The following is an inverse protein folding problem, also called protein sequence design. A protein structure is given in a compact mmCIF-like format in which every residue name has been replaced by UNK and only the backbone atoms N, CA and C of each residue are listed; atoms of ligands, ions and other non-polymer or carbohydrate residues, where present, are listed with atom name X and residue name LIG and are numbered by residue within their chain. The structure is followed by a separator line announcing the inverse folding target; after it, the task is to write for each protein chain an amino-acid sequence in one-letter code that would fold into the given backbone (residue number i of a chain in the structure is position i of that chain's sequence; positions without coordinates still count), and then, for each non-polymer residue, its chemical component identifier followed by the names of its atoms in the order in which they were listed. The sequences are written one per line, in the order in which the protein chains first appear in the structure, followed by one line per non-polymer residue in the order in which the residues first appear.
data_IF_277411278685
#
_entry.id   IF_277411278685
#
_cell.length_a   1.000
_cell.length_b   1.000
_cell.length_c   1.000
_cell.angle_alpha   90.00
_cell.angle_beta   90.00
_cell.angle_gamma   90.00
#
_symmetry.space_group_name_H-M   'P 1'
#
loop_
_entity.id
_entity.type
_entity.pdbx_description
1 polymer ?
#
# COMPACT_ATOMS: atom_id res chain seq x y z
N UNK A 1 -1.98 -11.69 20.65
CA UNK A 1 -2.06 -11.12 19.46
C UNK A 1 -2.87 -11.83 18.76
N UNK A 2 -4.03 -11.59 18.49
CA UNK A 2 -5.26 -11.74 17.90
C UNK A 2 -6.05 -10.24 17.05
N UNK A 3 -5.26 -9.42 16.95
CA UNK A 3 -6.71 -8.05 16.60
C UNK A 3 -5.75 -7.18 15.79
N UNK A 4 -4.79 -7.60 15.39
CA UNK A 4 -3.99 -6.91 13.97
C UNK A 4 -3.70 -7.23 12.61
N UNK A 5 -4.55 -9.05 12.53
CA UNK A 5 -5.14 -9.86 10.67
C UNK A 5 -6.84 -9.34 10.67
N UNK A 6 -7.34 -8.21 11.61
CA UNK A 6 -8.70 -7.97 10.96
C UNK A 6 -9.00 -6.64 10.16
N UNK A 7 -7.64 -5.83 9.98
CA UNK A 7 -7.89 -4.58 9.17
C UNK A 7 -8.11 -5.03 7.69
N UNK A 8 -7.39 -6.20 7.11
CA UNK A 8 -7.10 -6.45 5.40
C UNK A 8 -8.18 -7.04 5.04
N UNK A 9 -9.09 -8.01 5.46
CA UNK A 9 -10.30 -8.59 5.42
C UNK A 9 -11.49 -7.80 5.08
N UNK A 10 -11.92 -6.75 5.42
CA UNK A 10 -13.40 -5.79 5.76
C UNK A 10 -13.46 -5.09 4.60
N UNK A 11 -12.67 -5.12 3.50
CA UNK A 11 -12.96 -4.36 2.57
C UNK A 11 -13.65 -5.44 1.06
N UNK A 12 -13.58 -6.41 1.20
CA UNK A 12 -14.07 -7.06 -0.35
C UNK A 12 -15.41 -7.59 -0.12
N UNK A 13 -16.29 -7.36 0.92
CA UNK A 13 -17.73 -7.77 0.95
C UNK A 13 -18.72 -7.29 0.12
N UNK A 14 -18.35 -6.15 -0.65
CA UNK A 14 -19.72 -5.57 -1.41
C UNK A 14 -19.41 -5.37 -2.67
N UNK A 15 -20.92 -5.92 -3.74
CA UNK A 15 -20.85 -6.05 -4.63
C UNK A 15 -19.92 -7.67 -5.57
N UNK A 16 -20.08 -8.82 -5.73
CA UNK A 16 -20.34 -10.20 -6.17
C UNK A 16 -21.86 -10.23 -7.08
N UNK A 17 -21.60 -9.60 -8.60
CA UNK A 17 -22.40 -10.12 -9.16
C UNK A 17 -21.75 -9.84 -10.66
N UNK A 18 -21.39 -11.14 -10.73
CA UNK A 18 -21.01 -11.75 -11.77
C UNK A 18 -20.33 -12.93 -12.03
N UNK A 19 -21.22 -14.07 -12.21
CA UNK A 19 -20.82 -15.46 -11.41
C UNK A 19 -20.14 -16.17 -12.05
N UNK A 20 -19.79 -16.18 -13.75
CA UNK A 20 -19.26 -17.12 -14.29
C UNK A 20 -17.49 -17.09 -14.27
N UNK A 21 -17.16 -15.86 -14.70
CA UNK A 21 -15.34 -15.73 -14.61
C UNK A 21 -14.74 -15.72 -13.78
N UNK A 22 -15.44 -15.17 -12.57
CA UNK A 22 -14.79 -14.95 -11.26
C UNK A 22 -14.48 -16.25 -10.50
N UNK A 23 -15.38 -17.18 -10.90
CA UNK A 23 -15.68 -18.29 -10.08
C UNK A 23 -14.37 -19.39 -10.11
N UNK A 24 -13.81 -19.15 -11.52
CA UNK A 24 -12.12 -20.05 -11.50
C UNK A 24 -11.00 -19.34 -10.55
N UNK A 25 -11.08 -18.53 -11.02
CA UNK A 25 -10.30 -17.25 -10.21
C UNK A 25 -10.14 -17.64 -8.70
N UNK A 26 -11.35 -17.17 -8.13
CA UNK A 26 -11.79 -17.80 -6.62
C UNK A 26 -11.40 -18.48 -6.49
N UNK A 27 -11.34 -19.80 -6.71
CA UNK A 27 -11.57 -21.20 -6.18
C UNK A 27 -9.90 -21.32 -6.23
N UNK A 28 -9.06 -20.82 -6.79
CA UNK A 28 -7.56 -20.77 -7.27
C UNK A 28 -6.96 -20.05 -5.59
N UNK A 29 -7.78 -18.83 -5.55
CA UNK A 29 -7.69 -18.05 -4.38
C UNK A 29 -7.45 -18.92 -3.17
N UNK A 30 -8.30 -19.12 -3.12
CA UNK A 30 -8.59 -19.60 -2.21
C UNK A 30 -7.50 -20.76 -1.77
N UNK A 31 -7.42 -21.86 -2.93
CA UNK A 31 -6.99 -22.91 -2.73
C UNK A 31 -5.13 -22.46 -2.31
N UNK A 32 -4.88 -21.38 -3.07
CA UNK A 32 -3.33 -20.98 -2.44
C UNK A 32 -3.18 -20.28 -1.26
N UNK A 33 -4.24 -19.72 -0.64
CA UNK A 33 -4.64 -19.09 0.79
C UNK A 33 -4.26 -20.02 1.59
N UNK A 34 -5.15 -20.98 1.67
CA UNK A 34 -4.82 -22.54 2.18
C UNK A 34 -3.64 -23.49 2.16
N UNK A 35 -3.02 -23.22 1.02
CA UNK A 35 -1.71 -23.33 0.93
C UNK A 35 -0.45 -22.95 1.93
N UNK A 36 -0.60 -21.61 1.49
CA UNK A 36 0.00 -20.75 2.89
C UNK A 36 -0.17 -20.91 3.42
N UNK A 37 -1.39 -21.30 4.46
CA UNK A 37 -1.53 -21.38 6.05
C UNK A 37 -0.84 -22.75 6.51
N UNK A 38 -1.26 -23.72 5.67
CA UNK A 38 -0.73 -24.73 5.88
C UNK A 38 0.87 -24.73 6.18
N UNK A 39 1.63 -24.30 4.94
CA UNK A 39 3.04 -24.41 5.01
C UNK A 39 4.01 -23.58 6.55
N UNK A 40 2.43 -22.47 6.62
CA UNK A 40 2.79 -21.60 7.92
C UNK A 40 2.85 -22.36 9.32
N UNK A 41 2.42 -23.77 9.28
CA UNK A 41 2.42 -24.37 10.74
C UNK A 41 3.81 -24.94 10.59
N UNK A 42 4.70 -25.01 9.65
CA UNK A 42 6.11 -26.68 9.53
C UNK A 42 6.69 -25.89 9.77
N UNK A 43 7.60 -26.54 10.41
CA UNK A 43 9.51 -26.56 10.33
C UNK A 43 10.05 -25.77 9.02
N UNK A 44 11.06 -24.82 9.18
CA UNK A 44 11.74 -23.81 8.41
C UNK A 44 13.02 -24.66 7.35
N UNK A 45 12.14 -24.76 6.71
CA UNK A 45 13.49 -25.05 5.59
C UNK A 45 13.33 -24.07 4.47
N UNK A 46 14.47 -24.04 3.00
CA UNK A 46 14.53 -23.23 2.55
C UNK A 46 13.39 -23.25 1.48
N UNK A 47 13.28 -24.72 1.12
CA UNK A 47 12.45 -25.33 -0.13
C UNK A 47 10.88 -25.07 0.29
N UNK A 48 10.40 -25.09 1.95
CA UNK A 48 9.44 -24.54 2.41
C UNK A 48 9.14 -22.93 2.12
N UNK A 49 9.74 -22.05 2.48
CA UNK A 49 10.24 -20.51 2.11
C UNK A 49 9.96 -20.28 0.79
N UNK A 50 10.48 -21.03 -0.14
CA UNK A 50 10.03 -20.73 -1.86
C UNK A 50 9.11 -20.92 -2.14
N UNK A 51 8.66 -22.34 -1.67
CA UNK A 51 7.01 -22.22 -1.78
C UNK A 51 5.93 -21.75 -1.18
N UNK A 52 6.49 -21.09 -0.40
CA UNK A 52 5.26 -19.89 0.18
C UNK A 52 5.63 -18.58 -0.53
N UNK A 53 6.26 -18.59 -0.95
CA UNK A 53 7.04 -17.17 -1.50
C UNK A 53 6.36 -17.52 -2.65
N UNK A 54 6.33 -18.57 -3.86
CA UNK A 54 5.85 -18.80 -5.26
C UNK A 54 4.39 -18.95 -5.05
N UNK A 55 3.95 -19.79 -3.75
CA UNK A 55 2.29 -19.20 -3.70
C UNK A 55 1.60 -18.08 -3.28
N UNK A 56 2.15 -17.57 -2.91
CA UNK A 56 2.23 -15.54 -2.38
C UNK A 56 2.37 -14.76 -3.95
N UNK A 57 3.18 -15.01 -4.73
CA UNK A 57 3.50 -14.20 -6.12
C UNK A 57 2.57 -14.88 -6.80
N UNK A 58 2.23 -16.20 -7.15
CA UNK A 58 1.10 -17.01 -7.72
C UNK A 58 -0.37 -15.99 -6.87
N UNK A 59 -0.77 -16.02 -6.16
CA UNK A 59 -2.12 -15.66 -5.48
C UNK A 59 -1.74 -13.88 -6.17
N UNK A 60 -0.68 -13.25 -5.86
CA UNK A 60 -0.99 -11.67 -5.89
C UNK A 60 -1.11 -11.53 -7.35
N UNK A 61 -0.74 -12.03 -8.76
CA UNK A 61 -0.57 -11.83 -9.54
C UNK A 61 -2.48 -12.96 -10.31
N UNK A 62 -2.69 -13.48 -9.38
CA UNK A 62 -3.96 -13.76 -9.79
C UNK A 62 -5.14 -12.55 -9.60
N UNK A 63 -4.82 -11.85 -7.89
CA UNK A 63 -5.39 -10.77 -7.74
C UNK A 63 -5.44 -9.25 -8.46
N UNK A 64 -3.97 -9.33 -9.18
CA UNK A 64 -3.90 -8.21 -10.11
C UNK A 64 -4.82 -8.59 -11.12
N UNK A 65 -4.83 -9.78 -11.85
CA UNK A 65 -5.87 -10.15 -13.16
C UNK A 65 -6.95 -9.81 -12.77
N UNK A 66 -7.45 -10.68 -11.98
CA UNK A 66 -9.07 -10.24 -11.16
C UNK A 66 -9.33 -8.81 -11.32
N UNK A 67 -8.16 -7.77 -10.77
CA UNK A 67 -8.29 -6.15 -10.22
C UNK A 67 -8.58 -5.33 -12.06
N UNK A 68 -7.79 -6.08 -12.47
CA UNK A 68 -7.54 -5.56 -14.49
C UNK A 68 -8.79 -5.94 -14.92
N UNK A 69 -9.53 -6.88 -14.77
CA UNK A 69 -10.79 -7.25 -15.40
C UNK A 69 -11.96 -6.71 -14.85
N UNK A 70 -11.95 -6.41 -13.51
CA UNK A 70 -13.17 -5.25 -12.98
C UNK A 70 -12.77 -3.84 -13.39
N UNK A 71 -11.61 -3.49 -13.67
CA UNK A 71 -11.21 -2.57 -13.91
C UNK A 71 -11.54 -2.14 -15.75
N UNK A 72 -11.40 -2.76 -16.44
CA UNK A 72 -12.24 -3.07 -17.86
C UNK A 72 -13.56 -3.49 -18.10
N UNK A 73 -14.21 -4.08 -17.12
CA UNK A 73 -15.61 -3.92 -17.35
C UNK A 73 -16.17 -2.44 -17.04
N UNK A 74 -15.38 -1.83 -16.00
CA UNK A 74 -16.10 -0.84 -15.43
C UNK A 74 -15.34 0.22 -16.69
N UNK A 75 -14.43 0.02 -17.41
CA UNK A 75 -14.33 1.44 -18.88
C UNK A 75 -15.63 0.86 -19.49
N UNK A 76 -15.44 -0.48 -19.47
CA UNK A 76 -16.36 -1.17 -20.93
C UNK A 76 -18.48 -0.09 -20.42
N UNK A 77 -18.42 -0.41 -18.87
CA UNK A 77 -19.88 0.31 -18.74
C UNK A 77 -19.79 1.89 -18.56
N UNK A 78 -18.23 2.28 -18.41
CA UNK A 78 -18.22 3.85 -18.30
C UNK A 78 -18.70 4.20 -20.08
N UNK A 79 -17.71 3.94 -21.20
CA UNK A 79 -18.12 4.22 -22.24
C UNK A 79 -19.45 3.76 -22.75
N UNK A 80 -20.27 2.92 -22.56
CA UNK A 80 -21.62 2.64 -22.57
C UNK A 80 -22.65 3.65 -22.66
N UNK A 81 -22.34 3.73 -21.11
CA UNK A 81 -23.23 4.85 -20.00
C UNK A 81 -22.89 6.52 -20.96
N UNK A 82 -21.34 6.86 -21.80
CA UNK A 82 -21.03 7.77 -22.29
C UNK A 82 -21.55 7.88 -23.81
N UNK A 83 -22.05 6.87 -24.60
CA UNK A 83 -22.96 6.91 -25.69
C UNK A 83 -24.13 6.84 -25.87
N UNK A 84 -24.74 6.42 -24.53
CA UNK A 84 -26.34 6.59 -23.54
C UNK A 84 -26.45 8.11 -23.47
N UNK A 85 -25.24 8.45 -23.11
CA UNK A 85 -25.28 10.02 -22.71
C UNK A 85 -25.73 10.97 -23.98
N UNK A 86 -24.61 10.59 -24.97
CA UNK A 86 -24.63 11.66 -25.98
C UNK A 86 -25.75 11.72 -26.77
N UNK A 87 -26.11 9.70 -27.25
CA UNK A 87 -27.58 9.77 -27.64
C UNK A 87 -28.65 11.01 -26.96
N UNK A 88 -29.01 10.68 -25.65
CA UNK A 88 -29.96 11.59 -24.96
C UNK A 88 -29.65 12.89 -25.23
N UNK A 89 -28.69 13.00 -25.15
CA UNK A 89 -28.28 14.99 -25.04
C UNK A 89 -28.77 15.53 -26.74
N UNK A 90 -28.35 14.33 -27.61
CA UNK A 90 -29.10 14.40 -29.38
C UNK A 90 -30.24 14.98 -29.24
N UNK A 91 -30.88 13.84 -28.65
CA UNK A 91 -32.11 13.46 -28.78
C UNK A 91 -32.95 14.94 -28.00
N UNK A 92 -32.41 15.49 -26.92
CA UNK A 92 -33.38 16.71 -26.25
C UNK A 92 -32.61 17.79 -27.08
N UNK A 93 -31.70 17.82 -27.51
CA UNK A 93 -31.06 19.11 -28.59
C UNK A 93 -32.17 19.18 -29.80
N UNK A 94 -32.54 18.06 -30.04
CA UNK A 94 -33.57 18.05 -31.36
C UNK A 94 -34.62 18.18 -31.09
N UNK A 95 -35.09 18.18 -29.82
CA UNK A 95 -36.65 18.05 -29.47
C UNK A 95 -36.68 19.54 -29.04
N UNK A 96 -35.55 20.21 -28.26
CA UNK A 96 -35.52 21.88 -28.15
C UNK A 96 -35.71 22.51 -29.62
N UNK A 97 -35.22 22.35 -30.44
CA UNK A 97 -35.27 22.37 -31.72
C UNK A 97 -37.04 22.95 -32.07
N UNK A 98 -37.24 21.58 -32.18
CA UNK A 98 -38.28 21.52 -32.26
C UNK A 98 -39.95 22.22 -31.23
N UNK A 99 -39.51 22.15 -30.13
CA UNK A 99 -40.40 22.70 -28.92
C UNK A 99 -40.06 24.50 -29.79
N UNK A 100 -38.98 24.47 -29.74
CA UNK A 100 -38.82 26.57 -29.87
C UNK A 100 -39.59 26.97 -31.39
N UNK A 101 -38.93 25.58 -32.50
CA UNK A 101 -39.70 26.05 -33.85
C UNK A 101 -41.62 26.28 -33.33
N UNK A 102 -41.70 25.39 -32.40
CA UNK A 102 -43.46 25.01 -32.50
C UNK A 102 -43.92 26.02 -31.03
N UNK A 103 -43.25 26.52 -30.36
CA UNK A 103 -43.98 28.03 -29.70
C UNK A 103 -44.47 28.79 -30.16
N UNK A 104 -44.08 29.51 -31.31
CA UNK A 104 -44.83 30.83 -32.38
C UNK A 104 -46.34 30.32 -32.77
N UNK A 105 -46.39 29.26 -33.50
CA UNK A 105 -47.31 28.65 -33.86
C UNK A 105 -48.43 28.60 -32.74
N UNK A 106 -48.17 28.12 -30.90
CA UNK A 106 -48.84 27.77 -30.40
C UNK A 106 -49.05 29.20 -30.12
N UNK A 107 -47.94 30.23 -29.76
CA UNK A 107 -48.80 31.14 -29.28
C UNK A 107 -49.84 31.93 -30.54
N UNK A 108 -49.64 31.83 -31.72
CA UNK A 108 -50.48 32.46 -32.76
C UNK A 108 -52.04 31.43 -32.36
N UNK A 109 -51.90 30.52 -31.97
CA UNK A 109 -53.67 29.68 -31.80
C UNK A 109 -54.05 29.80 -30.20
N UNK A 110 -53.18 30.29 -29.36
CA UNK A 110 -53.77 30.42 -28.05
C UNK A 110 -54.44 32.28 -27.57
N UNK A 111 -54.21 32.77 -28.61
CA UNK A 111 -55.74 34.05 -28.90
C UNK A 111 -57.16 33.79 -29.05
N UNK A 112 -57.21 32.47 -29.20
CA UNK A 112 -58.59 31.80 -29.70
C UNK A 112 -59.04 31.70 -28.81
N UNK A 113 -60.43 32.79 -27.79
CA UNK A 113 -61.16 32.25 -27.00
C UNK A 113 -61.95 30.92 -26.91
N UNK A 114 -62.35 30.18 -25.72
CA UNK A 114 -63.01 29.36 -26.32
C UNK A 114 -64.68 29.62 -26.40
N UNK A 115 -65.03 30.89 -26.15
CA UNK A 115 -66.25 31.88 -27.04
C UNK A 115 -66.27 31.43 -28.21
N UNK A 116 -64.88 32.55 -28.91
CA UNK A 116 -64.25 32.95 -30.25
C UNK A 116 -64.58 31.21 -31.53
N UNK A 117 -64.16 29.75 -30.20
CA UNK A 117 -64.36 28.70 -31.15
C UNK A 117 -65.93 28.29 -30.99
N UNK A 118 -66.69 28.91 -30.56
CA UNK A 118 -68.05 28.70 -30.48
C UNK A 118 -68.71 29.32 -31.71
N UNK A 119 -68.28 31.08 -31.71
CA UNK A 119 -69.12 31.91 -32.03
C UNK A 119 -68.34 31.98 -34.37
N UNK A 120 -67.48 31.22 -34.67
CA UNK A 120 -66.84 31.22 -35.74
C UNK A 120 -67.04 29.49 -36.25
N UNK A 121 -68.06 28.93 -35.54
CA UNK A 121 -67.82 27.24 -36.04
C UNK A 121 -68.96 27.41 -36.67
N UNK A 122 -69.50 26.60 -37.80
CA UNK A 122 -70.37 26.65 -38.53
C UNK A 122 -71.22 26.07 -38.17
N UNK A 123 -71.66 24.97 -36.96
CA UNK A 123 -72.74 24.53 -36.98
C UNK A 123 -72.01 23.74 -35.45
N UNK A 124 -73.13 23.57 -34.70
CA UNK A 124 -73.23 22.60 -33.77
C UNK A 124 -71.93 21.49 -33.84
N UNK A 125 -72.41 20.74 -34.83
CA UNK A 125 -71.49 19.47 -34.89
C UNK A 125 -69.52 19.95 -35.17
N UNK A 126 -69.69 21.12 -36.09
CA UNK A 126 -68.06 22.00 -36.07
C UNK A 126 -67.75 22.04 -34.59
N UNK A 127 -68.82 22.93 -34.11
CA UNK A 127 -67.97 22.88 -32.71
C UNK A 127 -67.43 22.15 -31.72
N UNK A 128 -68.09 20.98 -31.35
CA UNK A 128 -67.94 19.52 -30.50
C UNK A 128 -66.37 19.12 -30.84
N UNK A 129 -66.46 19.01 -32.71
CA UNK A 129 -65.47 18.71 -33.45
C UNK A 129 -64.59 19.23 -33.11
N UNK A 130 -64.25 20.62 -33.20
CA UNK A 130 -63.35 21.20 -32.72
C UNK A 130 -62.73 21.32 -31.39
N UNK A 131 -63.61 21.34 -30.47
CA UNK A 131 -63.23 21.35 -28.93
C UNK A 131 -62.52 19.80 -28.64
N UNK A 132 -62.93 19.26 -29.04
CA UNK A 132 -62.43 17.34 -28.92
C UNK A 132 -61.03 17.61 -29.74
N UNK A 133 -60.83 18.35 -30.92
CA UNK A 133 -59.63 18.76 -31.14
C UNK A 133 -59.12 19.35 -30.52
N UNK A 134 -59.20 20.42 -30.14
CA UNK A 134 -58.42 21.09 -28.80
C UNK A 134 -57.80 20.08 -27.90
N UNK A 135 -58.75 19.59 -27.34
CA UNK A 135 -58.46 19.07 -25.96
C UNK A 135 -57.66 17.84 -25.55
N UNK A 136 -57.43 17.14 -27.10
CA UNK A 136 -56.59 16.13 -28.10
C UNK A 136 -55.16 16.90 -28.11
N UNK A 137 -54.90 17.83 -28.80
CA UNK A 137 -53.90 18.68 -28.63
C UNK A 137 -53.30 18.97 -27.61
N UNK A 138 -53.97 19.68 -26.83
CA UNK A 138 -53.42 19.76 -25.02
C UNK A 138 -52.93 18.52 -24.14
N UNK A 139 -53.92 17.65 -24.18
CA UNK A 139 -53.60 16.36 -24.13
C UNK A 139 -51.84 15.88 -24.62
N UNK A 140 -52.08 15.42 -26.05
CA UNK A 140 -50.31 15.58 -26.46
C UNK A 140 -49.33 16.87 -26.36
N UNK A 141 -49.84 17.64 -25.86
CA UNK A 141 -48.66 18.73 -25.52
C UNK A 141 -48.21 18.70 -23.69
N UNK A 142 -49.08 18.52 -22.90
CA UNK A 142 -48.96 17.98 -22.03
C UNK A 142 -47.86 16.79 -21.66
N UNK A 143 -47.92 15.65 -22.38
CA UNK A 143 -47.41 14.45 -22.50
C UNK A 143 -46.29 14.63 -23.21
N UNK A 144 -45.83 15.32 -23.77
CA UNK A 144 -44.75 15.78 -24.80
C UNK A 144 -43.76 16.27 -23.59
N UNK A 145 -44.58 17.27 -22.94
CA UNK A 145 -43.41 18.10 -21.60
C UNK A 145 -43.27 17.08 -20.42
N UNK A 146 -43.94 16.04 -20.44
CA UNK A 146 -43.69 15.11 -18.96
C UNK A 146 -42.55 14.53 -19.73
N UNK A 147 -42.51 13.65 -20.53
CA UNK A 147 -41.46 13.10 -21.04
C UNK A 147 -40.27 13.38 -21.43
N UNK A 148 -40.63 14.67 -21.46
CA UNK A 148 -39.36 15.95 -21.80
C UNK A 148 -38.97 15.74 -20.29
N UNK A 149 -39.34 16.03 -18.93
CA UNK A 149 -38.98 16.06 -17.81
C UNK A 149 -38.59 14.69 -17.18
N UNK A 150 -38.75 13.54 -17.59
CA UNK A 150 -38.53 12.20 -17.51
C UNK A 150 -36.99 11.98 -17.81
N UNK A 151 -36.84 12.70 -19.27
CA UNK A 151 -35.84 12.52 -20.17
C UNK A 151 -34.64 13.32 -19.03
N UNK A 152 -34.67 14.50 -19.07
CA UNK A 152 -33.86 15.13 -18.68
C UNK A 152 -33.63 14.62 -17.22
N UNK A 153 -34.15 14.21 -16.01
CA UNK A 153 -33.75 13.37 -14.96
C UNK A 153 -33.50 12.33 -15.58
N UNK A 154 -33.86 11.07 -16.14
CA UNK A 154 -32.59 10.27 -16.81
C UNK A 154 -31.13 10.76 -16.88
N UNK A 155 -30.79 11.34 -17.82
CA UNK A 155 -29.74 12.25 -18.25
C UNK A 155 -29.08 12.23 -17.08
N UNK A 156 -29.53 13.33 -16.40
CA UNK A 156 -28.99 13.98 -15.07
C UNK A 156 -28.61 12.40 -14.00
N UNK A 157 -29.34 11.31 -13.49
CA UNK A 157 -29.10 10.34 -13.36
C UNK A 157 -28.14 9.09 -13.88
N UNK A 158 -27.68 8.91 -15.00
CA UNK A 158 -27.05 8.32 -16.01
C UNK A 158 -25.46 9.59 -15.73
N UNK A 159 -25.39 10.54 -15.47
CA UNK A 159 -23.90 11.02 -15.35
C UNK A 159 -24.11 11.21 -14.50
N UNK A 160 -24.52 10.99 -13.37
CA UNK A 160 -24.05 10.80 -11.77
C UNK A 160 -23.88 9.17 -11.93
N UNK A 161 -24.12 8.06 -11.89
CA UNK A 161 -23.93 7.52 -12.38
C UNK A 161 -22.73 6.66 -12.60
N UNK A 162 -22.15 7.36 -14.13
CA UNK A 162 -21.14 7.75 -14.76
C UNK A 162 -19.72 8.06 -14.05
N UNK A 163 -19.99 9.35 -13.58
CA UNK A 163 -18.96 10.20 -12.41
C UNK A 163 -18.51 8.98 -11.50
N UNK A 164 -19.88 8.41 -10.61
CA UNK A 164 -19.55 7.41 -9.67
C UNK A 164 -18.54 6.31 -10.21
N UNK A 165 -19.05 5.51 -11.37
CA UNK A 165 -18.32 4.71 -11.78
C UNK A 165 -16.59 5.14 -12.26
N UNK A 166 -16.55 6.38 -13.03
CA UNK A 166 -15.11 7.15 -12.69
C UNK A 166 -14.37 7.39 -11.30
N UNK A 167 -14.93 7.64 -10.67
CA UNK A 167 -14.50 8.08 -9.28
C UNK A 167 -13.99 6.34 -8.63
N UNK A 168 -14.71 5.38 -8.61
CA UNK A 168 -14.43 4.02 -7.99
C UNK A 168 -13.21 3.12 -9.43
N UNK A 169 -13.13 3.18 -10.60
CA UNK A 169 -12.46 3.13 -11.59
C UNK A 169 -10.69 3.64 -11.03
N UNK A 170 -10.82 5.44 -10.81
CA UNK A 170 -9.29 5.95 -10.47
C UNK A 170 -9.28 5.23 -8.79
N UNK A 171 -10.12 4.82 -8.02
CA UNK A 171 -10.27 4.52 -6.50
C UNK A 171 -9.08 2.81 -6.85
N UNK A 172 -9.64 1.92 -7.62
CA UNK A 172 -9.19 0.56 -8.47
C UNK A 172 -7.78 0.92 -8.79
N UNK A 173 -7.41 1.77 -9.45
CA UNK A 173 -6.68 2.03 -10.52
C UNK A 173 -5.25 2.41 -9.04
N UNK A 174 -5.98 3.31 -8.20
CA UNK A 174 -4.45 3.73 -7.26
C UNK A 174 -3.92 2.30 -6.52
N UNK A 175 -5.32 1.30 -6.33
CA UNK A 175 -4.81 0.70 -5.62
C UNK A 175 -4.43 -0.91 -6.18
N UNK A 176 -4.68 -0.66 -7.29
CA UNK A 176 -3.83 -1.97 -8.50
C UNK A 176 -2.40 -1.33 -8.41
N UNK A 177 -2.27 -0.14 -8.27
CA UNK A 177 -0.31 0.66 -8.48
C UNK A 177 -0.12 0.39 -7.95
N UNK A 178 -0.77 0.21 -5.98
CA UNK A 178 0.24 -0.16 -4.98
C UNK A 178 0.71 -2.10 -5.16
N UNK A 179 -0.66 -2.68 -5.36
CA UNK A 179 -0.23 -4.07 -5.53
C UNK A 179 0.66 -4.43 -6.92
N UNK A 180 1.03 -3.85 -7.67
CA UNK A 180 1.83 -4.12 -8.21
C UNK A 180 3.25 -3.54 -7.88
N UNK A 181 3.42 -2.75 -7.00
CA UNK A 181 4.69 -2.78 -6.62
C UNK A 181 4.83 -3.75 -5.22
N UNK A 182 4.32 -3.83 -4.49
CA UNK A 182 4.30 -4.63 -3.70
C UNK A 182 4.60 -6.39 -4.02
N UNK A 183 3.91 -6.34 -5.11
CA UNK A 183 4.71 -8.03 -6.44
C UNK A 183 5.70 -8.01 -6.36
N UNK A 184 6.27 -6.32 -7.18
CA UNK A 184 7.60 -6.58 -7.21
C UNK A 184 8.54 -6.70 -5.99
N UNK A 185 8.57 -6.28 -4.95
CA UNK A 185 9.17 -6.18 -3.85
C UNK A 185 8.90 -7.99 -3.65
N UNK A 186 7.93 -8.43 -3.68
CA UNK A 186 8.15 -9.84 -3.38
C UNK A 186 8.83 -10.97 -3.93
N UNK A 187 9.01 -10.07 -5.29
CA UNK A 187 9.62 -10.90 -6.19
C UNK A 187 11.24 -10.47 -6.24
N UNK A 188 11.63 -9.37 -5.55
CA UNK A 188 13.48 -9.13 -5.42
C UNK A 188 13.37 -9.68 -4.08
N UNK A 189 12.60 -10.15 -3.21
CA UNK A 189 12.73 -10.58 -2.03
C UNK A 189 13.21 -11.98 -2.20
N UNK A 190 12.36 -12.68 -3.39
CA UNK A 190 12.50 -14.06 -3.62
C UNK A 190 14.07 -14.24 -4.14
N UNK A 191 14.28 -13.46 -4.80
CA UNK A 191 15.80 -13.22 -5.64
C UNK A 191 16.43 -12.99 -5.19
N UNK A 192 16.25 -12.30 -3.95
CA UNK A 192 17.50 -12.06 -2.47
C UNK A 192 17.45 -13.06 -1.45
N UNK A 193 16.89 -14.34 -1.46
CA UNK A 193 16.67 -15.23 -0.73
C UNK A 193 17.45 -16.51 -1.51
N UNK A 194 17.49 -16.43 -2.69
CA UNK A 194 17.90 -17.54 -3.98
C UNK A 194 19.70 -17.28 -3.42
N UNK A 195 20.02 -15.63 -3.82
CA UNK A 195 21.14 -14.98 -3.85
C UNK A 195 22.37 -15.69 -3.09
N UNK A 196 21.56 -15.40 -1.61
CA UNK A 196 22.00 -15.17 0.13
C UNK A 196 21.94 -16.68 -0.18
N UNK A 197 21.20 -17.95 -0.18
CA UNK A 197 20.78 -18.97 0.15
C UNK A 197 22.15 -19.73 -0.64
N UNK A 198 22.59 -19.66 -2.42
CA UNK A 198 22.64 -20.19 -3.35
C UNK A 198 22.07 -21.62 -3.41
N UNK A 199 20.83 -21.13 -3.46
CA UNK A 199 19.85 -22.51 -3.54
C UNK A 199 20.25 -23.16 -2.34
N UNK A 200 21.13 -23.54 -1.27
CA UNK A 200 21.71 -24.64 -0.43
C UNK A 200 21.29 -24.38 1.04
N UNK A 201 20.33 -25.38 1.00
CA UNK A 201 19.41 -25.62 2.69
C UNK A 201 20.72 -24.97 4.08
N UNK A 202 22.09 -26.19 3.70
CA UNK A 202 22.92 -25.64 4.76
C UNK A 202 23.13 -24.33 4.91
N UNK A 203 23.27 -23.86 3.83
CA UNK A 203 23.29 -22.25 3.67
C UNK A 203 22.36 -21.41 4.45
N UNK A 204 21.08 -21.44 4.70
CA UNK A 204 20.12 -21.11 5.26
C UNK A 204 20.17 -21.45 6.27
N UNK A 205 20.01 -22.38 6.77
CA UNK A 205 20.02 -23.00 8.17
C UNK A 205 21.10 -21.81 8.98
N UNK A 206 22.67 -22.06 8.05
CA UNK A 206 23.63 -21.26 8.98
C UNK A 206 23.42 -19.64 9.08
N UNK A 207 22.85 -19.28 8.57
CA UNK A 207 21.94 -17.73 8.40
C UNK A 207 20.85 -17.46 9.38
N UNK A 208 20.10 -18.79 9.77
CA UNK A 208 19.09 -18.64 10.63
C UNK A 208 19.75 -19.14 11.93
N UNK A 209 20.86 -19.93 12.06
CA UNK A 209 21.67 -19.60 13.28
C UNK A 209 22.07 -18.93 14.02
N UNK A 210 22.98 -18.10 12.64
CA UNK A 210 23.57 -16.85 12.83
C UNK A 210 22.64 -16.14 13.80
N UNK A 211 21.61 -15.90 13.08
CA UNK A 211 20.91 -14.51 13.85
C UNK A 211 20.06 -15.00 15.05
N UNK A 212 19.99 -16.00 15.33
CA UNK A 212 19.76 -16.53 16.61
C UNK A 212 20.24 -16.25 17.83
N UNK A 213 21.39 -16.92 17.15
CA UNK A 213 22.70 -16.84 17.89
C UNK A 213 23.28 -15.11 18.69
N UNK A 214 22.89 -14.62 17.75
CA UNK A 214 22.94 -13.08 17.87
C UNK A 214 22.31 -12.31 18.50
N UNK A 215 20.76 -12.69 18.58
CA UNK A 215 19.60 -12.17 19.32
C UNK A 215 19.88 -12.45 20.97
N UNK A 216 20.68 -13.89 21.07
CA UNK A 216 20.80 -14.29 22.32
C UNK A 216 21.98 -13.88 23.24
N UNK A 217 22.73 -13.41 22.29
CA UNK A 217 24.38 -12.66 22.44
C UNK A 217 23.82 -11.44 22.86
N UNK A 218 22.69 -10.93 22.47
CA UNK A 218 22.42 -9.37 22.77
C UNK A 218 21.62 -9.12 24.08
N UNK A 219 20.75 -10.36 24.41
CA UNK A 219 20.03 -10.75 25.41
C UNK A 219 20.81 -10.52 26.70
N UNK A 220 22.01 -11.03 26.67
CA UNK A 220 23.09 -11.59 27.81
C UNK A 220 23.52 -10.14 28.10
N UNK A 221 23.91 -9.60 26.75
CA UNK A 221 24.80 -8.27 26.69
C UNK A 221 23.71 -7.57 27.93
N UNK A 222 22.20 -7.66 28.10
CA UNK A 222 21.49 -6.76 28.84
C UNK A 222 21.44 -6.92 30.21
N UNK A 223 22.44 -8.54 30.43
CA UNK A 223 22.46 -9.30 32.35
C UNK A 223 23.97 -8.78 32.54
N UNK A 224 24.81 -9.71 31.32
CA UNK A 224 26.13 -9.53 31.89
C UNK A 224 27.04 -8.32 31.26
N UNK A 225 26.82 -6.78 31.35
CA UNK A 225 27.08 -5.70 31.28
C UNK A 225 27.71 -5.09 32.34
N UNK A 226 29.12 -4.62 32.05
CA UNK A 226 29.77 -3.49 32.37
C UNK A 226 29.49 -2.08 32.62
N UNK A 227 29.29 -1.52 33.37
CA UNK A 227 28.94 0.05 33.47
C UNK A 227 30.28 0.84 33.14
N UNK A 228 30.54 1.69 32.19
CA UNK A 228 31.93 2.34 31.87
C UNK A 228 32.15 3.68 32.70
N UNK A 229 30.81 4.37 32.43
CA UNK A 229 31.12 5.86 32.81
C UNK A 229 29.45 6.31 31.71
N UNK A 230 29.79 7.68 32.33
CA UNK A 230 29.30 8.45 31.89
C UNK A 230 29.39 8.98 30.38
N UNK A 231 28.84 9.88 29.20
CA UNK A 231 28.91 9.63 27.91
C UNK A 231 28.64 11.18 27.61
N UNK A 232 29.40 12.12 26.47
CA UNK A 232 28.43 13.11 26.21
C UNK A 232 28.57 12.81 25.09
N UNK A 233 27.65 13.05 23.70
CA UNK A 233 27.44 13.19 22.49
C UNK A 233 28.42 13.67 22.15
N UNK A 234 28.80 13.11 20.95
CA UNK A 234 30.39 12.84 19.83
C UNK A 234 31.25 12.11 20.44
N UNK A 235 31.37 12.29 22.11
CA UNK A 235 32.76 11.23 22.18
C UNK A 235 32.84 10.00 20.94
N UNK A 236 33.91 9.20 21.56
CA UNK A 236 33.84 8.09 20.75
C UNK A 236 33.82 6.94 21.51
N UNK A 237 33.21 5.84 21.18
CA UNK A 237 32.66 4.87 21.76
C UNK A 237 33.21 3.63 21.67
N UNK A 238 33.42 3.53 20.35
CA UNK A 238 34.09 2.39 19.79
C UNK A 238 34.80 2.05 18.79
N UNK A 239 35.26 1.42 17.34
CA UNK A 239 35.39 1.42 16.53
C UNK A 239 34.52 0.17 15.74
N UNK A 240 34.11 0.90 14.95
CA UNK A 240 33.27 -0.07 13.53
C UNK A 240 34.02 -1.68 13.80
N UNK A 241 33.68 -2.76 14.05
CA UNK A 241 34.27 -3.76 13.66
C UNK A 241 33.76 -5.52 12.88
N UNK A 242 34.14 -6.27 13.29
CA UNK A 242 33.39 -7.58 12.69
C UNK A 242 33.48 -8.48 14.03
N UNK A 243 33.49 -8.00 14.94
CA UNK A 243 33.05 -8.94 16.04
C UNK A 243 31.98 -10.07 16.31
N UNK A 244 31.89 -11.08 16.17
CA UNK A 244 30.88 -12.34 16.03
C UNK A 244 31.32 -12.83 15.03
N UNK A 245 31.84 -12.83 14.14
CA UNK A 245 32.97 -13.67 12.83
C UNK A 245 32.86 -14.54 12.60
N UNK A 246 32.87 -16.14 12.58
CA UNK A 246 31.74 -16.53 11.21
C UNK A 246 30.10 -16.27 11.77
N UNK A 247 30.07 -16.80 13.28
CA UNK A 247 28.75 -16.97 14.17
C UNK A 247 28.06 -16.67 14.20
N UNK A 248 28.29 -14.90 13.98
CA UNK A 248 27.14 -13.69 14.22
C UNK A 248 27.35 -12.78 13.10
N UNK A 249 28.02 -12.33 12.71
CA UNK A 249 28.89 -11.37 11.56
C UNK A 249 28.94 -12.24 10.44
N UNK A 250 28.86 -11.19 9.39
CA UNK A 250 28.86 -11.38 8.08
C UNK A 250 29.93 -10.64 7.28
N UNK A 251 30.80 -9.35 8.11
CA UNK A 251 31.06 -8.64 7.37
C UNK A 251 31.38 -7.31 8.30
N UNK A 252 32.89 -6.18 8.23
CA UNK A 252 32.69 -5.64 9.29
C UNK A 252 31.55 -4.36 8.79
N UNK A 253 30.92 -4.36 9.49
CA UNK A 253 29.80 -2.99 9.56
C UNK A 253 29.58 -2.75 10.71
N UNK A 254 28.30 -1.68 11.37
CA UNK A 254 27.83 -1.14 12.64
C UNK A 254 26.50 -1.63 12.17
N UNK A 255 25.90 -2.39 13.21
CA UNK A 255 24.61 -2.33 13.31
C UNK A 255 23.73 -1.39 14.34
N UNK A 256 23.31 -0.96 14.49
CA UNK A 256 22.79 0.54 15.31
C UNK A 256 21.15 -0.08 15.49
N UNK A 257 20.61 -0.02 16.87
CA UNK A 257 19.44 -0.53 16.74
C UNK A 257 19.54 0.81 18.22
N UNK A 258 17.80 0.86 18.10
CA UNK A 258 17.61 1.97 19.22
C UNK A 258 16.23 1.23 19.89
N UNK A 259 16.23 0.87 21.36
CA UNK A 259 15.13 0.43 21.68
C UNK A 259 14.36 1.58 22.76
N UNK A 260 12.78 1.49 22.64
CA UNK A 260 12.28 2.66 23.40
C UNK A 260 11.08 1.81 24.24
N UNK A 261 11.40 1.81 25.64
CA UNK A 261 10.82 1.01 26.49
C UNK A 261 10.50 -0.50 26.35
N UNK A 262 11.55 -0.51 25.61
CA UNK A 262 11.87 -1.95 25.27
C UNK A 262 11.33 -2.74 24.02
N UNK A 263 10.30 -1.58 23.02
CA UNK A 263 10.05 -1.61 21.99
C UNK A 263 11.11 -1.41 20.69
N UNK A 264 11.43 -1.53 19.81
CA UNK A 264 12.49 -1.47 18.56
C UNK A 264 11.54 -0.69 17.51
N UNK A 265 12.53 0.55 17.94
CA UNK A 265 11.93 1.50 17.00
C UNK A 265 12.57 2.03 16.02
N UNK A 266 12.24 2.74 14.56
CA UNK A 266 13.10 3.33 14.35
C UNK A 266 14.13 4.00 14.07
N UNK A 267 15.83 3.81 13.90
CA UNK A 267 17.00 4.65 14.20
C UNK A 267 16.71 5.98 13.88
N UNK A 268 16.20 6.20 12.29
CA UNK A 268 16.24 6.59 11.44
C UNK A 268 15.22 8.08 11.74
N UNK A 269 14.10 7.82 12.57
CA UNK A 269 13.86 9.56 13.19
C UNK A 269 14.37 9.69 14.41
N UNK A 270 15.53 9.20 15.04
CA UNK A 270 16.57 9.53 16.19
C UNK A 270 17.42 10.30 15.65
N UNK A 271 17.80 9.90 14.74
CA UNK A 271 19.21 10.84 13.94
C UNK A 271 18.73 12.28 12.94
N UNK A 272 20.14 13.34 13.02
CA UNK A 272 19.46 14.48 12.36
C UNK A 272 19.39 14.24 10.85
N UNK A 273 18.50 15.08 10.39
CA UNK A 273 18.98 14.89 8.47
C UNK A 273 20.01 15.09 7.87
N UNK A 274 20.17 14.12 7.34
CA UNK A 274 21.84 14.11 6.56
C UNK A 274 21.50 13.32 5.01
N UNK A 275 22.20 13.87 3.74
CA UNK A 275 22.82 12.77 2.60
C UNK A 275 23.30 12.07 3.30
N UNK A 276 22.80 10.09 2.95
CA UNK A 276 23.95 9.67 3.01
C UNK A 276 23.53 8.51 1.83
N UNK A 277 24.68 7.56 1.72
CA UNK A 277 24.20 6.84 -0.08
C UNK A 277 23.89 5.28 0.57
N UNK A 278 22.42 5.22 -0.37
CA UNK A 278 21.80 3.89 0.04
C UNK A 278 22.38 3.04 -0.91
N UNK A 279 23.01 1.43 -0.28
CA UNK A 279 23.13 0.50 -1.23
C UNK A 279 21.98 -0.11 -1.33
N UNK A 280 20.70 -0.08 -1.50
CA UNK A 280 19.76 -1.07 -1.97
C UNK A 280 18.94 0.18 -2.52
N UNK A 281 18.93 1.11 -3.30
CA UNK A 281 18.52 2.55 -4.25
C UNK A 281 19.80 2.21 -4.88
N UNK A 282 21.26 2.28 -4.44
CA UNK A 282 22.45 2.88 -5.28
C UNK A 282 22.19 4.46 -5.67
N UNK A 283 21.71 5.25 -4.76
CA UNK A 283 21.80 6.40 -4.72
C UNK A 283 21.79 7.20 -3.76
N UNK A 284 21.88 8.69 -3.43
CA UNK A 284 22.03 8.98 -2.46
C UNK A 284 20.67 9.54 -1.75
N UNK A 285 20.73 9.68 -0.66
CA UNK A 285 19.14 9.73 -0.17
C UNK A 285 19.26 10.87 0.98
N UNK A 286 18.27 11.60 1.22
CA UNK A 286 18.13 12.33 2.48
C UNK A 286 17.37 11.51 3.82
N UNK A 287 18.18 11.07 4.54
CA UNK A 287 18.11 10.51 6.02
C UNK A 287 17.50 11.05 6.88
N UNK A 288 17.14 10.74 8.27
CA UNK A 288 17.31 11.25 9.56
C UNK A 288 15.88 12.58 9.67
N UNK A 289 15.29 12.41 10.85
CA UNK A 289 14.40 13.39 10.91
C UNK A 289 14.60 14.04 13.06
N UNK A 290 15.11 13.34 13.32
CA UNK A 290 15.29 13.54 14.46
C UNK A 290 16.66 14.37 15.23
N UNK A 291 17.16 14.39 16.04
CA UNK A 291 17.93 15.39 16.93
C UNK A 291 19.37 15.18 17.21
N UNK A 292 19.22 13.85 17.30
CA UNK A 292 20.56 12.75 17.58
C UNK A 292 21.91 13.09 16.81
N UNK A 293 23.15 12.78 16.92
CA UNK A 293 24.08 13.13 16.56
C UNK A 293 23.85 11.35 15.84
N UNK A 294 25.13 11.78 14.16
CA UNK A 294 24.62 10.07 13.89
C UNK A 294 25.79 9.41 14.22
N UNK A 295 25.97 8.21 14.73
CA UNK A 295 27.05 7.40 15.53
C UNK A 295 28.11 7.18 14.27
N UNK A 296 28.18 7.59 13.19
CA UNK A 296 29.27 7.47 11.76
C UNK A 296 29.32 8.91 11.40
N UNK A 297 30.51 9.13 11.25
CA UNK A 297 30.77 10.32 10.82
C UNK A 297 31.44 9.89 9.29
N UNK A 298 30.99 11.20 8.38
CA UNK A 298 31.97 10.98 7.12
C UNK A 298 30.74 10.60 6.31
N UNK A 299 31.55 9.78 4.60
CA UNK A 299 30.82 8.85 4.00
C UNK A 299 30.28 7.50 3.93
N UNK A 300 29.01 7.85 4.79
CA UNK A 300 28.24 6.91 5.59
C UNK A 300 27.18 6.01 4.49
N UNK A 301 27.49 4.89 4.49
CA UNK A 301 26.29 3.63 3.43
C UNK A 301 25.79 3.27 4.27
N UNK A 302 24.05 3.28 4.03
CA UNK A 302 23.48 2.21 4.19
C UNK A 302 23.49 0.69 3.50
N UNK A 303 23.70 -0.32 4.22
CA UNK A 303 23.47 -1.86 3.51
C UNK A 303 22.19 -1.75 4.18
N UNK A 304 21.67 -1.59 4.82
CA UNK A 304 20.44 -2.40 5.37
C UNK A 304 19.51 -1.63 6.65
N UNK A 305 18.41 -1.27 6.12
CA UNK A 305 17.47 -0.17 6.47
C UNK A 305 16.99 -1.01 8.22
N UNK A 306 16.31 -0.43 8.68
CA UNK A 306 14.95 -1.00 9.96
C UNK A 306 13.85 -1.66 9.21
N UNK A 307 13.07 -2.40 9.44
CA UNK A 307 11.75 -3.04 9.37
C UNK A 307 12.04 -4.21 8.26
N UNK A 308 11.59 -4.33 7.62
CA UNK A 308 11.07 -5.43 6.16
C UNK A 308 12.44 -4.88 4.98
N UNK A 309 13.27 -6.01 5.14
CA UNK A 309 14.22 -6.09 3.56
C UNK A 309 14.52 -7.05 3.21
N UNK A 310 15.08 -7.22 2.34
CA UNK A 310 15.52 -8.96 1.62
C UNK A 310 16.28 -9.43 2.38
N UNK A 311 16.91 -9.20 3.79
CA UNK A 311 17.50 -10.09 4.40
C UNK A 311 16.91 -10.23 5.53
N UNK A 312 15.98 -9.36 5.96
CA UNK A 312 15.52 -9.73 6.77
C UNK A 312 14.41 -10.99 7.68
N UNK A 313 14.04 -11.88 6.30
CA UNK A 313 13.55 -13.02 6.18
C UNK A 313 14.07 -13.97 7.78
N UNK A 314 15.55 -13.87 8.06
CA UNK A 314 16.06 -14.34 8.87
C UNK A 314 16.43 -14.20 10.17
N UNK A 315 15.77 -12.79 10.52
CA UNK A 315 15.06 -12.39 11.62
C UNK A 315 13.41 -12.82 12.18
N UNK A 316 13.28 -14.01 12.38
CA UNK A 316 12.12 -14.61 12.92
C UNK A 316 11.62 -14.23 14.25
N UNK A 317 12.55 -13.65 15.31
CA UNK A 317 12.85 -13.56 16.09
C UNK A 317 11.68 -11.90 16.75
N UNK A 318 11.73 -11.29 15.62
CA UNK A 318 11.43 -10.15 15.19
C UNK A 318 10.09 -10.23 14.85
N UNK A 319 9.60 -11.70 13.94
CA UNK A 319 8.74 -10.66 13.01
C UNK A 319 9.15 -11.02 11.79
N UNK A 320 10.41 -10.91 11.03
CA UNK A 320 10.84 -10.35 9.89
C UNK A 320 11.64 -9.40 9.60
N UNK A 321 11.63 -8.36 10.39
CA UNK A 321 12.14 -7.00 10.37
C UNK A 321 13.33 -6.97 10.86
N UNK A 322 14.11 -6.38 10.04
CA UNK A 322 15.61 -5.83 11.06
C UNK A 322 15.28 -4.68 11.96
N UNK A 323 15.77 -4.81 13.14
CA UNK A 323 15.96 -4.38 14.17
C UNK A 323 16.31 -2.82 14.54
N UNK A 324 17.80 -2.74 13.76
CA UNK A 324 18.19 -1.89 13.90
C UNK A 324 18.47 -1.32 11.75
N UNK A 325 19.80 -0.52 11.97
CA UNK A 325 20.19 0.06 10.91
C UNK A 325 21.39 -0.49 10.82
N UNK A 326 21.64 -0.84 9.56
CA UNK A 326 23.86 -1.37 9.32
C UNK A 326 24.03 -0.02 8.69
N UNK A 327 25.12 -0.07 8.74
CA UNK A 327 25.96 1.18 8.00
C UNK A 327 27.27 0.47 8.14
N UNK A 328 27.85 1.31 7.56
CA UNK A 328 29.49 1.58 7.15
C UNK A 328 29.87 2.67 6.54
N UNK A 329 31.08 3.57 6.83
CA UNK A 329 31.77 4.36 6.63
C UNK A 329 33.03 4.30 5.64
N UNK A 330 33.26 4.96 4.75
CA UNK A 330 34.61 4.67 3.93
C UNK A 330 35.88 5.73 4.77
N UNK A 331 35.20 6.64 5.36
CA UNK A 331 36.16 7.79 6.25
C UNK A 331 36.39 7.72 7.13
N UNK A 332 35.53 6.81 8.47
CA UNK A 332 35.92 6.52 9.34
C UNK A 332 35.52 5.48 9.98
N UNK A 333 36.23 4.99 10.84
CA UNK A 333 35.40 3.83 11.52
C UNK A 333 34.70 4.10 13.01
N UNK A 334 35.09 5.11 13.38
CA UNK A 334 34.93 5.77 15.03
C UNK A 334 33.59 5.94 14.95
N UNK A 335 33.19 5.02 16.20
CA UNK A 335 31.58 5.10 16.34
C UNK A 335 31.30 6.31 17.29
N UNK A 336 30.15 7.07 17.12
CA UNK A 336 30.61 7.99 18.35
C UNK A 336 29.04 8.46 18.82
N UNK A 337 28.80 8.59 20.48
CA UNK A 337 27.79 8.96 20.69
C UNK A 337 26.38 9.48 20.19
N UNK A 338 25.55 9.35 19.98
CA UNK A 338 24.56 10.25 19.21
C UNK A 338 24.03 10.89 20.50
N UNK A 339 23.58 10.98 21.49
CA UNK A 339 23.28 11.71 22.74
C UNK A 339 23.93 11.16 23.72
N UNK A 340 24.14 12.32 24.40
CA UNK A 340 24.71 11.91 25.97
C UNK A 340 24.23 10.81 26.87
N UNK A 341 24.57 10.00 27.73
CA UNK A 341 24.25 9.13 28.25
C UNK A 341 25.29 8.30 29.26
N UNK A 342 24.64 6.43 30.01
CA UNK A 342 25.59 5.84 30.28
C UNK A 342 25.91 4.92 29.39
N UNK A 343 27.27 4.64 29.46
CA UNK A 343 27.72 3.35 28.71
C UNK A 343 27.96 2.10 29.70
N UNK A 344 27.81 0.86 28.58
CA UNK A 344 27.53 -0.20 29.00
C UNK A 344 28.82 -0.93 27.79
N UNK A 345 29.28 -1.71 28.60
CA UNK A 345 30.37 -2.86 27.52
C UNK A 345 29.92 -3.85 27.92
N UNK A 346 29.44 -5.16 26.97
CA UNK A 346 29.53 -6.30 27.05
C UNK A 346 30.53 -7.08 26.01
N UNK A 347 30.72 -8.73 26.21
CA UNK A 347 31.78 -9.33 25.57
C UNK A 347 30.94 -10.46 25.58
N UNK A 348 30.07 -10.85 24.53
CA UNK A 348 29.35 -12.55 24.94
C UNK A 348 29.53 -13.58 23.66
N UNK A 349 29.60 -14.69 24.30
CA UNK A 349 29.85 -15.74 23.34
C UNK A 349 28.82 -15.62 22.18
N UNK A 350 29.07 -15.94 20.87
CA UNK A 350 28.19 -15.45 19.94
C UNK A 350 28.43 -17.09 18.68
N UNK A 351 27.49 -17.80 18.15
CA UNK A 351 27.80 -19.04 17.98
C UNK A 351 28.68 -20.21 18.74
N UNK A 352 29.10 -20.34 17.95
CA UNK A 352 29.80 -21.73 18.32
C UNK A 352 31.60 -21.54 18.85
N UNK A 353 32.09 -20.41 18.40
CA UNK A 353 33.42 -19.83 18.79
C UNK A 353 33.81 -18.60 18.33
N UNK A 354 32.83 -17.71 18.37
CA UNK A 354 33.04 -16.32 17.53
C UNK A 354 32.25 -15.61 19.25
N UNK A 355 33.01 -14.35 19.67
CA UNK A 355 32.79 -13.26 20.06
C UNK A 355 31.92 -11.97 20.03
N UNK A 356 31.19 -11.50 19.89
CA UNK A 356 30.60 -10.46 19.49
C UNK A 356 30.99 -9.38 20.80
N UNK A 357 31.42 -8.11 20.25
CA UNK A 357 31.62 -6.90 21.57
C UNK A 357 30.10 -6.16 21.26
N UNK A 358 29.36 -5.33 22.29
CA UNK A 358 28.16 -4.60 22.23
C UNK A 358 28.61 -3.82 23.41
N UNK A 359 27.72 -2.81 22.36
CA UNK A 359 28.10 -1.24 23.30
C UNK A 359 26.83 -0.73 23.67
N UNK A 360 25.96 0.16 24.27
CA UNK A 360 24.54 0.18 24.55
C UNK A 360 25.02 1.53 25.12
N UNK A 361 23.91 2.70 24.95
CA UNK A 361 24.13 3.82 25.70
C UNK A 361 22.29 3.80 26.38
N UNK A 362 22.54 4.05 27.38
CA UNK A 362 20.97 4.35 28.21
C UNK A 362 21.11 5.99 28.21
N UNK A 363 20.05 6.73 27.58
CA UNK A 363 20.15 7.98 27.28
C UNK A 363 18.84 9.23 28.09
N UNK A 364 18.62 7.98 28.92
CA UNK A 364 17.07 8.55 30.02
C UNK A 364 16.44 8.48 29.00
N UNK A 365 14.98 8.73 29.64
CA UNK A 365 13.27 8.57 28.86
C UNK A 365 12.83 7.23 28.46
N UNK A 366 13.94 5.99 29.03
CA UNK A 366 13.91 4.71 28.39
C UNK A 366 13.69 4.47 27.55
N UNK A 367 15.17 5.49 26.60
CA UNK A 367 15.64 5.19 25.52
C UNK A 367 17.34 4.89 25.75
N UNK A 368 17.40 3.52 24.64
CA UNK A 368 18.53 2.89 24.66
C UNK A 368 18.99 2.83 23.39
N UNK A 369 20.24 2.80 23.09
CA UNK A 369 20.89 2.60 21.81
C UNK A 369 22.35 1.77 21.67
N UNK A 370 21.88 0.72 21.09
CA UNK A 370 23.29 -0.78 21.18
C UNK A 370 23.84 -0.30 19.32
N UNK A 371 25.08 -1.35 19.79
CA UNK A 371 25.80 -0.77 18.81
C UNK A 371 27.07 -2.29 18.45
N UNK A 372 26.59 -2.63 17.51
CA UNK A 372 26.80 -4.40 17.56
C UNK A 372 28.23 -4.51 17.03
N UNK A 373 28.93 -5.56 16.91
CA UNK A 373 30.09 -5.99 16.16
C UNK A 373 31.15 -5.09 16.22
N UNK A 374 31.38 -3.81 17.65
CA UNK A 374 32.21 -3.22 17.90
C UNK A 374 33.33 -3.49 17.88
N UNK A 375 34.88 -2.66 18.11
CA UNK A 375 36.05 -3.58 18.70
C UNK A 375 36.64 -2.38 19.78
#
# INVERSE_FOLDING_TARGET
MKKLFALFCITFFIFFQSRSVFAEESNSIEALQNKIAELQGQENTLSKQISILNSSIALSILKISASEGQIKKLSDDIDSLTRDIDELENIKTKRLELILHRIPETYKRLQVSPFGVMFFSSNVADFFSRRVYLSYIQRKETMKYRVHQEEQNTLSERKNQREQKKVEQQKLQAVLESEKQALNLQKKDKQALLEQTKNNESVYQTLLAQALAEKQALDRALIDSVKIGTIKQGDPIALVGNTGYPGCSSGAHLHFEIRKNSAWVNGEEYVSSRDVYDDQIGARVRMGSGSWGWPLEGDVIITQHFGKTPWSWRYSYSGGIHTGIDMVSKTSSVIRAPKDGLLYSSSQACGTSSIIKIKYIEHGDGAVSFYLHVQ
#
